data_IF_615385766344
#
_entry.id   IF_615385766344
#
_cell.length_a   1.000
_cell.length_b   1.000
_cell.length_c   1.000
_cell.angle_alpha   90.00
_cell.angle_beta   90.00
_cell.angle_gamma   90.00
#
_symmetry.space_group_name_H-M   'P 1'
#
loop_
_entity.id
_entity.type
_entity.pdbx_description
1 polymer ?
#
# COMPACT_ATOMS: atom_id res chain seq x y z
N UNK A 1 14.76 41.27 -6.43
CA UNK A 1 15.39 39.81 -7.10
C UNK A 1 15.16 40.04 -8.78
N UNK A 2 14.26 40.10 -9.28
CA UNK A 2 13.59 40.15 -10.74
C UNK A 2 14.16 41.32 -11.60
N UNK A 3 14.38 42.16 -10.86
CA UNK A 3 15.14 43.84 -11.33
C UNK A 3 16.62 43.16 -11.55
N UNK A 4 16.96 42.81 -10.68
CA UNK A 4 18.61 42.34 -10.78
C UNK A 4 18.91 41.63 -12.04
N UNK A 5 17.95 40.17 -11.74
CA UNK A 5 17.95 39.28 -13.14
C UNK A 5 17.98 39.83 -14.28
N UNK A 6 17.25 40.78 -14.21
CA UNK A 6 16.69 41.50 -16.05
C UNK A 6 18.31 42.41 -16.23
N UNK A 7 18.86 42.80 -15.41
CA UNK A 7 19.69 43.63 -15.59
C UNK A 7 21.19 43.45 -15.24
N UNK A 8 21.59 41.84 -15.12
CA UNK A 8 22.95 41.43 -14.57
C UNK A 8 23.91 41.46 -16.11
N UNK A 9 25.49 41.74 -14.84
CA UNK A 9 26.23 41.72 -15.85
C UNK A 9 26.69 40.12 -16.54
N UNK A 10 26.74 39.92 -17.50
CA UNK A 10 27.26 38.46 -18.41
C UNK A 10 28.57 37.67 -17.89
N UNK A 11 29.02 38.61 -16.89
CA UNK A 11 29.83 37.93 -16.16
C UNK A 11 29.72 37.30 -15.26
N UNK A 12 28.44 37.27 -14.60
CA UNK A 12 27.84 36.66 -13.34
C UNK A 12 26.82 35.45 -13.50
N UNK A 13 27.06 34.59 -12.39
CA UNK A 13 25.76 33.56 -12.37
C UNK A 13 25.40 33.72 -10.75
N UNK A 14 23.68 33.08 -10.88
CA UNK A 14 23.27 33.09 -9.65
C UNK A 14 22.94 32.19 -9.70
N UNK A 15 23.19 31.39 -8.33
CA UNK A 15 23.00 30.54 -7.72
C UNK A 15 21.97 30.84 -6.68
N UNK A 16 21.04 30.15 -6.74
CA UNK A 16 19.96 30.04 -5.47
C UNK A 16 19.57 28.65 -5.44
N UNK A 17 19.33 28.67 -3.51
CA UNK A 17 18.78 27.33 -3.10
C UNK A 17 17.59 28.02 -2.31
N UNK A 18 16.85 27.13 -2.17
CA UNK A 18 15.36 27.59 -1.93
C UNK A 18 14.36 26.13 -1.31
N UNK A 19 13.56 26.15 -0.74
CA UNK A 19 13.07 24.97 0.02
C UNK A 19 11.50 25.82 -1.66
N UNK A 20 11.18 26.73 -1.63
CA UNK A 20 9.77 27.12 -2.37
C UNK A 20 10.20 27.53 -3.71
N UNK A 21 9.36 27.69 -4.74
CA UNK A 21 9.50 28.06 -5.96
C UNK A 21 9.40 29.31 -6.30
N UNK A 22 11.09 30.27 -5.58
CA UNK A 22 11.26 31.84 -5.83
C UNK A 22 10.62 32.85 -6.59
N UNK A 23 9.66 33.92 -6.17
CA UNK A 23 9.56 34.53 -6.89
C UNK A 23 10.00 35.36 -7.77
N UNK A 24 10.92 34.68 -8.78
CA UNK A 24 11.59 35.38 -9.43
C UNK A 24 11.71 35.46 -10.76
N UNK A 25 10.10 35.00 -11.48
CA UNK A 25 9.28 34.78 -12.77
C UNK A 25 10.29 34.00 -13.50
N UNK A 26 10.47 32.53 -13.15
CA UNK A 26 11.25 31.33 -13.51
C UNK A 26 10.53 31.08 -14.80
N UNK A 27 9.43 31.21 -15.08
CA UNK A 27 8.69 30.86 -16.76
C UNK A 27 9.59 31.88 -17.93
N UNK A 28 10.00 32.95 -17.25
CA UNK A 28 10.87 33.79 -18.57
C UNK A 28 12.22 33.42 -18.89
N UNK A 29 12.60 33.12 -17.24
CA UNK A 29 13.94 32.70 -16.91
C UNK A 29 13.89 31.18 -18.23
N UNK A 30 13.05 30.45 -17.94
CA UNK A 30 12.57 29.14 -19.04
C UNK A 30 12.93 29.22 -20.27
N UNK A 31 11.63 30.22 -20.60
CA UNK A 31 11.41 30.10 -21.66
C UNK A 31 13.08 31.02 -22.90
N UNK A 32 13.49 31.74 -21.99
CA UNK A 32 14.62 32.15 -22.95
C UNK A 32 16.54 31.46 -22.48
N UNK A 33 16.34 30.03 -22.15
CA UNK A 33 17.05 28.99 -21.64
C UNK A 33 18.14 29.78 -20.65
N UNK A 34 17.70 30.99 -19.77
CA UNK A 34 18.33 31.29 -18.94
C UNK A 34 18.89 30.57 -17.41
N UNK A 35 18.21 29.41 -17.13
CA UNK A 35 17.90 28.71 -16.12
C UNK A 35 18.11 27.23 -15.89
N UNK A 36 19.12 27.03 -15.08
CA UNK A 36 19.28 25.64 -14.68
C UNK A 36 18.07 25.38 -13.67
N UNK A 37 17.36 24.18 -13.37
CA UNK A 37 16.56 23.93 -12.61
C UNK A 37 17.14 22.43 -11.43
N UNK A 38 17.60 22.48 -10.66
CA UNK A 38 18.47 21.09 -10.04
C UNK A 38 17.15 20.56 -8.73
N UNK A 39 16.55 19.83 -9.50
CA UNK A 39 15.18 19.67 -8.73
C UNK A 39 15.67 18.50 -7.54
N UNK A 40 14.66 18.02 -6.12
CA UNK A 40 15.17 17.43 -5.13
C UNK A 40 15.32 15.60 -5.76
N UNK A 41 14.69 15.53 -6.89
CA UNK A 41 15.18 13.90 -7.52
C UNK A 41 16.62 13.74 -8.42
N UNK A 42 17.33 15.21 -8.66
CA UNK A 42 18.60 15.44 -9.07
C UNK A 42 19.69 15.59 -7.95
N UNK A 43 18.86 15.95 -6.92
CA UNK A 43 20.24 16.34 -5.46
C UNK A 43 19.87 14.81 -4.46
N UNK A 44 19.23 14.27 -4.68
CA UNK A 44 19.10 12.51 -3.96
C UNK A 44 20.12 11.56 -4.71
N UNK A 45 20.58 10.98 -3.41
CA UNK A 45 22.25 10.58 -3.79
C UNK A 45 21.90 9.33 -4.42
N UNK A 46 22.36 8.76 -5.38
CA UNK A 46 23.26 7.90 -5.56
C UNK A 46 23.51 6.80 -4.81
N UNK A 47 23.43 5.31 -5.75
CA UNK A 47 23.96 4.17 -4.60
C UNK A 47 25.78 4.24 -4.31
N UNK A 48 25.84 4.98 -5.39
CA UNK A 48 27.79 5.27 -5.60
C UNK A 48 27.89 6.51 -4.61
N UNK A 49 26.97 7.46 -4.87
CA UNK A 49 27.20 8.75 -4.28
C UNK A 49 27.31 8.65 -2.74
N UNK A 50 26.28 7.57 -2.21
CA UNK A 50 25.75 6.99 -0.75
C UNK A 50 27.17 6.99 -0.01
N UNK A 51 27.43 5.99 -1.06
CA UNK A 51 28.99 4.93 -0.62
C UNK A 51 30.10 5.59 -0.86
N UNK A 52 30.36 6.66 -1.59
CA UNK A 52 31.66 7.65 -1.72
C UNK A 52 31.24 8.71 -0.29
N UNK A 53 29.82 9.10 -0.14
CA UNK A 53 29.75 9.80 1.55
C UNK A 53 29.83 8.84 2.43
N UNK A 54 29.61 7.78 2.61
CA UNK A 54 29.40 7.08 3.85
C UNK A 54 31.06 6.86 4.21
N UNK A 55 32.24 6.11 2.98
CA UNK A 55 33.34 6.23 3.18
C UNK A 55 34.78 7.36 3.77
N UNK A 56 33.54 8.83 2.91
CA UNK A 56 34.42 9.84 3.50
C UNK A 56 33.82 10.44 5.06
N UNK A 57 33.00 9.41 5.72
CA UNK A 57 32.44 10.30 7.23
C UNK A 57 32.75 9.65 7.99
N UNK A 58 32.65 8.09 8.10
CA UNK A 58 32.88 6.75 8.99
C UNK A 58 34.44 6.58 8.87
N UNK A 59 34.70 5.94 10.28
CA UNK A 59 36.32 5.75 10.23
C UNK A 59 36.27 3.97 9.89
N UNK A 60 35.01 3.15 9.81
CA UNK A 60 35.04 1.91 9.58
C UNK A 60 34.50 2.14 8.02
N UNK A 61 34.41 1.08 7.23
CA UNK A 61 33.76 1.15 5.90
C UNK A 61 32.66 0.01 6.21
N UNK A 62 31.72 0.99 5.21
CA UNK A 62 30.44 -0.19 4.83
C UNK A 62 30.21 -0.69 3.85
N UNK A 63 29.62 -2.09 3.97
CA UNK A 63 29.81 -2.63 2.76
C UNK A 63 28.67 -1.98 2.24
N UNK A 64 28.55 -2.27 0.35
CA UNK A 64 28.53 -1.73 -0.76
C UNK A 64 26.47 -2.11 -0.69
N UNK A 65 26.52 -2.87 -0.05
CA UNK A 65 24.85 -3.46 0.04
C UNK A 65 23.88 -2.83 1.26
N UNK A 66 25.27 -2.61 2.52
CA UNK A 66 24.86 -2.21 3.21
C UNK A 66 24.17 -0.11 3.13
N UNK A 67 25.05 0.09 2.21
CA UNK A 67 25.22 1.36 1.83
C UNK A 67 23.98 1.97 1.11
N UNK A 68 23.40 0.90 -0.11
CA UNK A 68 22.47 0.69 -0.78
C UNK A 68 21.01 0.67 0.03
N UNK A 69 21.29 -0.39 0.54
CA UNK A 69 19.82 -0.42 1.59
C UNK A 69 19.39 0.97 2.07
N UNK A 70 20.66 1.27 3.40
CA UNK A 70 20.77 2.65 3.61
C UNK A 70 20.01 3.76 2.67
N UNK A 71 20.96 4.11 1.27
CA UNK A 71 20.33 4.96 0.56
C UNK A 71 18.77 4.74 -0.06
N UNK A 72 18.47 3.15 -0.30
CA UNK A 72 16.99 3.38 -0.58
C UNK A 72 15.91 3.76 0.63
N UNK A 73 15.94 3.23 1.63
CA UNK A 73 15.47 3.21 2.92
C UNK A 73 15.10 4.76 2.99
N UNK A 74 16.06 5.66 2.77
CA UNK A 74 15.56 7.78 2.80
C UNK A 74 15.71 8.10 1.32
N UNK A 75 15.99 7.47 0.35
CA UNK A 75 15.36 7.66 -0.99
C UNK A 75 16.31 8.95 -1.31
N UNK A 76 17.64 8.68 -1.00
CA UNK A 76 18.85 9.34 -1.35
C UNK A 76 18.81 10.66 -0.81
N UNK A 77 18.06 10.95 0.65
CA UNK A 77 17.92 12.31 1.29
C UNK A 77 19.32 12.58 2.17
N UNK A 78 20.08 13.42 1.53
CA UNK A 78 21.34 13.38 1.98
C UNK A 78 21.44 14.28 3.65
N UNK A 79 20.25 15.18 3.79
CA UNK A 79 20.20 15.03 5.33
C UNK A 79 20.03 13.72 6.02
N UNK A 80 19.09 12.77 5.69
CA UNK A 80 19.08 11.92 6.82
C UNK A 80 20.19 10.74 6.18
N UNK A 81 20.83 10.62 5.09
CA UNK A 81 22.24 9.77 4.86
C UNK A 81 23.70 10.37 5.94
N UNK A 82 23.20 11.89 6.45
CA UNK A 82 24.19 12.81 7.40
C UNK A 82 23.86 12.62 8.51
N UNK A 83 22.48 11.97 9.08
CA UNK A 83 22.09 11.95 10.52
C UNK A 83 22.63 10.43 11.14
N UNK A 84 22.56 9.48 9.91
CA UNK A 84 22.96 8.28 9.79
C UNK A 84 24.40 7.90 10.49
N UNK A 85 25.06 8.79 9.57
CA UNK A 85 26.63 8.97 9.64
C UNK A 85 26.70 9.17 10.91
N UNK A 86 26.15 10.51 11.57
CA UNK A 86 26.60 10.47 13.00
C UNK A 86 26.10 10.33 14.35
N UNK A 87 24.66 9.38 14.32
CA UNK A 87 24.49 8.75 14.90
C UNK A 87 25.54 7.33 14.90
N UNK A 88 26.30 6.66 13.65
CA UNK A 88 27.04 5.80 13.87
C UNK A 88 28.57 6.15 14.86
N UNK A 89 28.46 7.31 14.04
CA UNK A 89 29.89 7.59 15.04
C UNK A 89 30.10 7.74 16.60
N UNK A 90 28.94 8.13 16.91
CA UNK A 90 28.45 8.49 18.45
C UNK A 90 28.62 6.63 19.14
N UNK A 91 28.28 5.75 18.48
CA UNK A 91 27.60 4.76 18.58
C UNK A 91 28.96 3.31 19.01
N UNK A 92 30.28 4.18 18.83
CA UNK A 92 31.55 2.89 18.72
C UNK A 92 31.22 1.59 18.80
N UNK A 93 30.35 1.33 18.14
CA UNK A 93 30.58 -0.19 17.46
C UNK A 93 31.21 -0.94 16.55
N UNK A 94 31.53 -1.63 16.68
CA UNK A 94 31.79 -1.71 14.81
C UNK A 94 31.17 -2.13 13.56
N UNK A 95 31.24 -1.53 12.47
CA UNK A 95 30.61 -1.52 11.24
C UNK A 95 29.41 -2.54 10.99
N UNK A 96 30.49 -3.55 11.55
CA UNK A 96 29.53 -5.09 10.92
C UNK A 96 28.40 -5.61 11.73
N UNK A 97 28.08 -4.67 12.64
CA UNK A 97 27.09 -5.64 13.77
C UNK A 97 25.46 -4.98 13.81
N UNK A 98 25.66 -3.87 12.75
CA UNK A 98 23.96 -3.05 13.04
C UNK A 98 23.45 -2.33 11.81
N UNK A 99 23.44 -3.00 10.73
CA UNK A 99 22.37 -2.71 10.14
C UNK A 99 20.96 -2.30 10.48
N UNK A 100 20.51 -3.43 11.30
CA UNK A 100 19.22 -3.19 11.83
C UNK A 100 19.29 -2.35 13.07
N UNK A 101 20.07 -2.38 13.93
CA UNK A 101 20.15 -1.60 15.07
C UNK A 101 20.20 -0.07 14.83
N UNK A 102 21.56 0.20 14.25
CA UNK A 102 21.34 1.54 12.64
C UNK A 102 20.06 1.88 12.30
N UNK A 103 19.39 1.04 11.37
CA UNK A 103 17.94 1.27 11.26
C UNK A 103 17.02 1.64 12.67
N UNK A 104 16.63 1.08 13.74
CA UNK A 104 16.26 1.88 14.80
C UNK A 104 16.56 2.87 15.41
N UNK A 105 17.85 3.21 15.66
CA UNK A 105 18.49 4.23 16.06
C UNK A 105 18.80 5.53 15.41
N UNK A 106 18.61 5.46 13.96
CA UNK A 106 17.99 6.07 12.84
C UNK A 106 17.09 6.96 12.95
N UNK A 107 15.70 6.11 13.45
CA UNK A 107 14.80 6.42 13.40
C UNK A 107 14.13 7.29 14.64
N UNK A 108 15.03 7.60 15.73
CA UNK A 108 14.78 8.56 16.74
C UNK A 108 15.68 9.52 16.41
N UNK A 109 16.49 9.91 15.67
CA UNK A 109 17.53 11.05 15.42
C UNK A 109 16.68 12.24 14.03
N UNK A 110 16.16 10.96 13.29
CA UNK A 110 15.80 11.08 11.74
C UNK A 110 14.21 12.02 12.69
N UNK A 111 13.28 11.23 13.31
CA UNK A 111 12.29 11.99 14.00
C UNK A 111 11.96 12.99 14.23
N UNK A 112 13.11 12.96 15.42
CA UNK A 112 13.85 14.33 16.35
C UNK A 112 13.65 15.95 15.14
N UNK A 113 14.70 15.34 14.13
CA UNK A 113 14.74 16.15 12.67
C UNK A 113 13.75 16.94 12.45
N UNK A 114 12.73 15.92 11.78
CA UNK A 114 11.44 16.17 11.60
C UNK A 114 10.57 16.70 11.99
N UNK A 115 10.42 16.74 13.39
CA UNK A 115 10.08 17.66 14.56
C UNK A 115 10.36 18.89 14.20
N UNK A 116 11.38 19.10 14.56
CA UNK A 116 12.18 20.60 15.62
C UNK A 116 11.98 21.28 13.96
N UNK A 117 12.49 20.60 12.75
CA UNK A 117 12.64 21.53 11.35
C UNK A 117 11.39 21.36 10.62
N UNK A 118 10.42 20.77 10.51
CA UNK A 118 8.89 20.59 9.56
C UNK A 118 7.58 20.92 10.53
N UNK A 119 7.54 19.77 11.51
CA UNK A 119 6.18 19.75 12.24
C UNK A 119 6.14 20.94 13.27
N UNK A 120 7.23 21.25 13.88
CA UNK A 120 6.85 22.66 14.79
C UNK A 120 7.23 24.28 14.05
N UNK A 121 7.58 24.10 12.76
CA UNK A 121 7.91 25.59 11.76
C UNK A 121 6.09 25.30 11.11
N UNK A 122 5.26 24.58 10.73
CA UNK A 122 3.91 24.75 10.41
C UNK A 122 3.03 24.76 11.74
N UNK A 123 1.49 25.62 11.06
CA UNK A 123 0.40 26.18 12.22
C UNK A 123 0.07 24.96 12.29
N UNK A 124 -0.74 24.75 13.19
CA UNK A 124 -1.67 24.12 13.40
C UNK A 124 -2.62 23.33 12.92
N UNK A 125 -3.20 23.74 11.89
CA UNK A 125 -3.75 23.32 10.57
C UNK A 125 -3.20 22.58 9.93
N UNK A 126 -2.09 23.19 9.12
CA UNK A 126 -1.32 22.21 8.45
C UNK A 126 -0.55 21.55 9.09
N UNK A 127 -0.25 20.76 10.29
CA UNK A 127 -0.44 19.56 10.83
C UNK A 127 -1.00 18.90 10.57
N UNK A 128 -2.37 19.44 11.22
CA UNK A 128 -3.66 18.46 11.16
C UNK A 128 -3.49 17.67 9.45
N UNK A 129 -3.48 18.31 8.82
CA UNK A 129 -3.57 18.06 7.42
C UNK A 129 -2.60 16.68 6.75
N UNK A 130 -1.06 17.61 7.62
CA UNK A 130 0.00 16.71 7.14
C UNK A 130 -0.46 14.91 7.88
N UNK A 131 -0.83 15.02 9.27
CA UNK A 131 -0.90 14.22 9.53
C UNK A 131 -2.13 12.97 9.45
N UNK A 132 -2.81 13.53 9.05
CA UNK A 132 -4.66 13.16 8.33
C UNK A 132 -3.98 12.41 7.07
N UNK A 133 -4.10 13.25 6.16
CA UNK A 133 -3.14 12.86 4.90
C UNK A 133 -2.31 11.58 4.16
N UNK A 134 -1.21 11.82 5.63
CA UNK A 134 -0.56 10.46 5.68
C UNK A 134 -0.72 9.32 5.65
N UNK A 135 -1.91 8.88 6.31
CA UNK A 135 -2.47 7.64 6.39
C UNK A 135 -3.09 6.99 4.75
N UNK A 136 -2.80 7.93 3.76
CA UNK A 136 -3.44 7.27 2.19
C UNK A 136 -1.75 7.64 1.31
N UNK A 137 -1.90 6.27 0.85
CA UNK A 137 -0.35 5.93 0.43
C UNK A 137 -0.15 7.02 -0.95
N UNK A 138 -1.22 7.41 -2.03
CA UNK A 138 -1.73 8.42 -3.03
C UNK A 138 -2.65 9.31 -2.53
N UNK A 139 -2.64 10.72 -3.17
CA UNK A 139 -4.00 11.07 -2.77
C UNK A 139 -3.80 12.41 -3.85
N UNK A 140 -5.63 12.56 -4.14
CA UNK A 140 -5.87 13.70 -4.88
C UNK A 140 -6.92 14.90 -3.94
N UNK A 141 -7.47 15.63 -5.06
CA UNK A 141 -8.90 16.07 -4.10
C UNK A 141 -9.77 15.61 -3.27
N UNK A 142 -10.31 14.72 -4.03
CA UNK A 142 -11.24 14.02 -3.53
C UNK A 142 -10.69 12.94 -2.20
N UNK A 143 -9.89 12.18 -1.97
CA UNK A 143 -9.39 11.65 -0.78
C UNK A 143 -9.15 12.91 0.17
N UNK A 144 -8.32 13.85 -0.18
CA UNK A 144 -7.71 14.77 0.60
C UNK A 144 -9.38 15.41 1.41
N UNK A 145 -10.34 15.77 0.45
CA UNK A 145 -11.55 16.29 1.29
C UNK A 145 -12.02 15.54 2.24
N UNK A 146 -12.30 13.82 1.80
CA UNK A 146 -12.91 13.08 2.33
C UNK A 146 -11.99 12.67 3.56
N UNK A 147 -11.01 12.74 3.79
CA UNK A 147 -9.81 12.16 4.49
C UNK A 147 -9.92 13.52 5.81
N UNK A 148 -9.53 14.39 5.44
CA UNK A 148 -9.61 15.76 6.29
C UNK A 148 -10.49 16.40 6.26
N UNK A 149 -11.78 16.41 5.98
CA UNK A 149 -12.43 17.21 5.86
C UNK A 149 -12.84 18.69 5.88
N UNK A 150 -11.79 19.13 5.11
CA UNK A 150 -11.64 20.05 4.65
C UNK A 150 -11.77 20.74 3.25
N UNK A 151 -12.44 21.50 2.46
CA UNK A 151 -12.50 21.94 1.10
C UNK A 151 -11.44 22.26 0.33
N UNK A 152 -11.71 22.26 -0.86
CA UNK A 152 -10.66 22.74 -1.81
C UNK A 152 -9.07 21.73 -1.34
N UNK A 153 -9.04 20.57 -1.36
CA UNK A 153 -8.27 19.72 -1.03
C UNK A 153 -7.06 19.73 -2.45
N UNK A 154 -7.06 19.84 -3.60
CA UNK A 154 -6.21 20.23 -4.52
C UNK A 154 -5.46 21.55 -4.19
N UNK A 155 -6.27 22.36 -3.70
CA UNK A 155 -5.72 24.05 -3.57
C UNK A 155 -4.66 23.10 -2.16
N UNK A 156 -5.35 22.74 -1.32
CA UNK A 156 -3.80 22.26 -0.11
C UNK A 156 -3.36 21.81 -0.64
N UNK A 157 -2.91 20.72 -1.16
CA UNK A 157 -1.76 19.87 -2.24
C UNK A 157 -0.98 20.94 -2.24
N UNK A 158 -1.77 21.53 -3.47
CA UNK A 158 -0.60 22.17 -4.12
C UNK A 158 -0.32 22.98 -3.19
N UNK A 159 -0.65 24.12 -2.36
CA UNK A 159 0.31 24.54 -1.30
C UNK A 159 1.19 24.25 -0.41
N UNK A 160 1.12 22.80 0.36
CA UNK A 160 2.21 21.84 0.62
C UNK A 160 3.44 21.65 0.02
N UNK A 161 3.12 20.82 -1.41
CA UNK A 161 4.08 21.46 -2.23
C UNK A 161 5.06 22.65 -2.87
N UNK A 162 4.48 23.45 -2.16
CA UNK A 162 4.85 24.73 -2.37
C UNK A 162 5.62 25.26 -1.34
N UNK A 163 5.27 24.62 -0.22
CA UNK A 163 6.11 25.07 0.74
C UNK A 163 7.36 24.28 1.07
N UNK A 164 7.62 22.83 0.16
CA UNK A 164 8.13 21.82 0.04
C UNK A 164 8.28 20.91 1.33
N UNK A 165 6.87 21.07 1.47
CA UNK A 165 6.69 19.73 2.71
C UNK A 165 6.95 18.16 2.11
N UNK A 166 7.57 17.83 1.86
CA UNK A 166 8.33 16.47 1.05
C UNK A 166 7.03 16.08 0.12
N UNK A 167 6.24 16.94 -0.44
CA UNK A 167 4.94 16.09 -1.52
C UNK A 167 5.56 16.70 -2.67
N UNK A 168 4.99 15.46 -3.52
CA UNK A 168 5.41 15.35 -5.03
C UNK A 168 4.63 15.11 -5.55
N UNK A 169 4.34 15.74 -6.62
CA UNK A 169 3.38 14.69 -7.64
C UNK A 169 3.56 13.39 -8.63
N UNK A 170 2.94 12.77 -8.93
CA UNK A 170 3.08 11.28 -9.36
C UNK A 170 3.47 11.01 -10.53
N UNK A 171 2.49 12.74 -11.55
CA UNK A 171 2.02 12.85 -12.74
C UNK A 171 1.95 13.82 -13.25
N UNK A 172 2.35 14.05 -14.93
CA UNK A 172 2.52 15.14 -15.23
C UNK A 172 0.85 16.22 -15.33
N UNK A 173 -0.01 15.47 -15.37
CA UNK A 173 -1.62 15.74 -14.83
C UNK A 173 -1.34 16.90 -13.46
N UNK A 174 -0.74 16.28 -12.52
CA UNK A 174 -0.73 17.07 -11.12
C UNK A 174 -2.09 17.09 -10.30
N UNK A 175 -2.80 15.91 -10.62
CA UNK A 175 -3.79 15.29 -9.92
C UNK A 175 -3.88 14.44 -8.77
N UNK A 176 -2.18 13.78 -9.01
CA UNK A 176 -2.17 12.65 -8.23
C UNK A 176 -0.77 12.78 -6.92
N UNK A 177 -0.71 13.13 -5.94
CA UNK A 177 0.26 13.09 -4.64
C UNK A 177 0.70 12.17 -4.11
N UNK A 178 2.20 12.50 -4.15
CA UNK A 178 2.81 11.50 -2.60
C UNK A 178 3.60 12.38 -1.75
N UNK A 179 3.84 11.73 -0.52
CA UNK A 179 4.53 12.42 0.36
C UNK A 179 6.08 11.25 -0.20
N UNK A 180 6.88 11.82 0.05
CA UNK A 180 8.11 11.35 0.00
C UNK A 180 8.23 10.01 1.15
N UNK A 181 8.38 9.26 0.97
CA UNK A 181 8.22 7.67 1.99
C UNK A 181 8.54 8.00 3.35
N UNK A 182 9.85 8.30 3.63
CA UNK A 182 10.39 9.03 4.80
C UNK A 182 9.65 9.52 5.57
N UNK A 183 9.40 10.64 5.12
CA UNK A 183 8.54 11.38 5.93
C UNK A 183 6.90 11.21 6.07
N UNK A 184 5.85 9.97 5.02
CA UNK A 184 5.14 9.62 5.35
C UNK A 184 5.00 8.40 6.10
N UNK A 185 6.20 7.57 6.46
CA UNK A 185 5.90 6.78 7.41
C UNK A 185 6.32 7.23 8.44
N UNK A 186 7.19 8.59 8.76
CA UNK A 186 7.15 9.33 10.46
C UNK A 186 5.45 9.82 10.72
N UNK A 187 5.03 10.53 9.51
CA UNK A 187 4.09 11.17 9.47
C UNK A 187 2.72 10.02 10.16
N UNK A 188 2.97 8.78 9.24
CA UNK A 188 1.98 8.06 9.91
C UNK A 188 1.99 7.15 11.49
N UNK A 189 3.29 7.04 11.56
CA UNK A 189 3.49 6.79 12.65
C UNK A 189 3.21 7.60 14.20
N UNK A 190 3.09 8.77 13.93
CA UNK A 190 3.14 10.18 14.78
C UNK A 190 1.35 10.49 14.59
N UNK A 191 0.43 10.07 13.55
CA UNK A 191 -0.15 10.21 13.54
C UNK A 191 -1.25 8.83 14.63
N UNK A 192 -1.16 7.58 14.00
CA UNK A 192 -1.04 6.85 15.29
C UNK A 192 -1.16 6.98 16.99
N UNK A 193 -0.55 8.18 16.96
CA UNK A 193 -0.34 8.38 18.74
C UNK A 193 -0.58 9.78 18.67
N UNK A 194 -1.14 10.26 17.99
CA UNK A 194 -1.59 11.76 18.08
C UNK A 194 -3.06 11.71 18.16
N UNK A 195 -3.55 11.45 17.12
CA UNK A 195 -5.17 10.64 16.22
C UNK A 195 -5.55 9.60 16.76
N UNK A 196 -5.20 8.83 17.66
CA UNK A 196 -5.68 7.20 17.63
C UNK A 196 -6.83 7.71 18.19
N UNK A 197 -7.83 8.22 18.82
CA UNK A 197 -9.30 8.13 18.17
C UNK A 197 -10.13 8.33 17.76
N UNK A 198 -9.78 9.41 16.48
CA UNK A 198 -9.96 9.76 15.26
C UNK A 198 -10.05 8.82 14.29
N UNK A 199 -8.84 7.79 14.68
CA UNK A 199 -8.22 7.24 13.47
C UNK A 199 -8.83 6.18 12.78
N UNK A 200 -10.13 5.25 13.43
CA UNK A 200 -11.08 4.77 12.97
C UNK A 200 -12.18 5.43 11.62
N UNK A 201 -12.93 6.76 12.34
CA UNK A 201 -13.02 7.47 11.25
C UNK A 201 -12.47 8.01 10.16
N UNK A 202 -11.34 8.40 10.32
CA UNK A 202 -10.29 8.69 9.43
C UNK A 202 -10.10 7.80 8.10
N UNK A 203 -10.09 6.26 9.05
CA UNK A 203 -9.48 5.58 7.82
C UNK A 203 -10.79 5.25 7.30
N UNK A 204 -11.88 4.73 7.85
CA UNK A 204 -13.53 4.88 7.52
C UNK A 204 -13.89 5.47 6.24
N UNK A 205 -13.02 6.70 6.46
CA UNK A 205 -13.44 7.91 5.60
C UNK A 205 -12.82 7.86 4.23
N UNK A 206 -11.55 7.07 4.09
CA UNK A 206 -10.32 7.09 3.28
C UNK A 206 -11.12 5.83 2.41
N UNK A 207 -11.55 4.44 3.12
CA UNK A 207 -11.89 3.50 2.28
C UNK A 207 -12.96 3.77 1.37
N UNK A 208 -14.18 4.63 2.22
CA UNK A 208 -15.50 5.25 1.41
C UNK A 208 -15.03 5.69 0.11
N UNK A 209 -13.90 6.60 0.24
CA UNK A 209 -13.59 7.82 -1.18
C UNK A 209 -12.59 6.61 -1.92
N UNK A 210 -11.93 5.80 -1.33
CA UNK A 210 -10.98 4.93 -2.55
C UNK A 210 -11.92 3.89 -3.53
N UNK A 211 -13.00 3.70 -2.42
CA UNK A 211 -14.14 2.56 -3.60
C UNK A 211 -15.00 3.45 -4.37
N UNK A 212 -15.26 4.39 -3.64
CA UNK A 212 -15.91 5.78 -4.72
C UNK A 212 -14.62 5.92 -6.07
N UNK A 213 -13.94 5.90 -6.27
CA UNK A 213 -13.08 6.06 -7.13
C UNK A 213 -12.58 4.62 -7.62
N UNK A 214 -13.11 3.51 -7.26
CA UNK A 214 -13.02 1.93 -7.66
C UNK A 214 -11.84 1.28 -7.39
N UNK A 215 -11.14 1.60 -6.12
CA UNK A 215 -10.04 1.00 -6.01
C UNK A 215 -9.95 0.18 -4.69
N UNK A 216 -10.54 -1.00 -4.89
CA UNK A 216 -11.20 -1.87 -3.67
C UNK A 216 -10.11 -2.48 -2.70
N UNK A 217 -8.94 -2.43 -3.36
CA UNK A 217 -7.60 -2.75 -2.85
C UNK A 217 -7.12 -1.93 -1.56
N UNK A 218 -7.30 -0.69 -1.94
CA UNK A 218 -6.78 0.46 -0.82
C UNK A 218 -7.91 0.34 -0.15
N UNK A 219 -8.98 0.40 -0.31
CA UNK A 219 -10.45 0.72 0.36
C UNK A 219 -10.20 -0.69 1.88
N UNK A 220 -9.71 -1.72 1.16
CA UNK A 220 -9.56 -3.14 2.24
C UNK A 220 -8.49 -2.94 2.99
N UNK A 221 -7.79 -2.01 2.94
CA UNK A 221 -6.07 -2.08 3.97
C UNK A 221 -7.13 -0.31 4.93
N UNK A 222 -7.35 0.53 4.35
CA UNK A 222 -8.41 1.07 5.74
C UNK A 222 -9.12 0.64 6.19
N UNK A 223 -10.39 -0.23 5.46
CA UNK A 223 -11.23 -0.65 6.41
C UNK A 223 -11.26 -1.64 7.41
N UNK A 224 -9.78 -2.75 6.99
CA UNK A 224 -9.04 -3.03 8.31
C UNK A 224 -8.50 -2.80 9.27
N UNK A 225 -8.08 -1.16 8.83
CA UNK A 225 -7.48 -0.63 10.12
C UNK A 225 -8.11 0.55 11.16
N UNK A 226 -9.56 0.42 10.11
CA UNK A 226 -10.77 1.39 10.92
C UNK A 226 -11.05 0.02 11.76
N UNK A 227 -10.98 -1.26 12.24
CA UNK A 227 -11.45 -2.29 12.50
C UNK A 227 -13.03 -2.52 12.19
N UNK A 228 -13.33 -2.31 11.14
CA UNK A 228 -14.46 -2.01 10.66
C UNK A 228 -15.22 -3.51 9.60
N UNK A 229 -15.30 -4.52 10.39
CA UNK A 229 -15.65 -5.75 9.88
C UNK A 229 -16.75 -5.78 8.91
N UNK A 230 -18.17 -4.87 9.26
CA UNK A 230 -19.00 -4.84 7.99
C UNK A 230 -18.98 -4.17 6.70
N UNK A 231 -17.90 -2.66 6.71
CA UNK A 231 -17.62 -2.26 5.75
C UNK A 231 -16.58 -3.31 5.19
N UNK A 232 -15.63 -3.83 5.62
CA UNK A 232 -14.91 -4.90 5.03
C UNK A 232 -15.42 -6.30 4.51
N UNK A 233 -16.36 -6.49 5.17
CA UNK A 233 -17.26 -7.35 4.39
C UNK A 233 -18.43 -7.27 3.39
N UNK A 234 -18.58 -5.93 3.27
CA UNK A 234 -19.21 -5.34 2.11
C UNK A 234 -18.60 -5.46 1.17
N UNK A 235 -17.48 -4.40 1.12
CA UNK A 235 -16.07 -5.00 -0.17
C UNK A 235 -15.68 -6.21 -0.66
N UNK A 236 -15.49 -6.77 0.25
CA UNK A 236 -15.71 -8.65 0.05
C UNK A 236 -16.58 -9.07 -0.76
N UNK A 237 -17.40 -9.24 -0.53
CA UNK A 237 -18.52 -9.54 -1.44
C UNK A 237 -18.96 -9.16 -2.69
N UNK A 238 -18.64 -7.72 -2.85
CA UNK A 238 -18.60 -6.75 -4.09
C UNK A 238 -17.48 -7.32 -5.08
N UNK A 239 -16.02 -7.05 -4.57
CA UNK A 239 -14.72 -7.09 -5.45
C UNK A 239 -13.58 -8.64 -5.19
N UNK A 240 -14.02 -9.52 -4.03
CA UNK A 240 -12.96 -10.35 -3.75
C UNK A 240 -12.83 -11.15 -4.99
N UNK A 241 -13.93 -11.83 -5.48
CA UNK A 241 -13.51 -12.72 -6.80
C UNK A 241 -12.28 -11.84 -7.96
N UNK A 242 -12.89 -10.52 -8.42
CA UNK A 242 -12.08 -9.68 -8.81
C UNK A 242 -10.83 -9.25 -8.28
N UNK A 243 -10.34 -9.39 -7.10
CA UNK A 243 -9.14 -9.67 -6.43
C UNK A 243 -8.24 -10.96 -6.25
N UNK A 244 -9.18 -12.23 -6.22
CA UNK A 244 -8.36 -13.67 -6.68
C UNK A 244 -8.01 -13.87 -8.02
N UNK A 245 -8.95 -13.21 -9.13
CA UNK A 245 -7.99 -13.61 -10.25
C UNK A 245 -7.34 -12.09 -10.56
N UNK A 246 -6.62 -11.54 -10.07
CA UNK A 246 -5.64 -10.02 -10.44
C UNK A 246 -4.55 -10.90 -9.37
N UNK A 247 -4.96 -12.05 -8.53
CA UNK A 247 -3.32 -12.51 -7.76
C UNK A 247 -3.29 -11.70 -6.72
N UNK A 248 -4.40 -10.71 -5.73
CA UNK A 248 -4.07 -9.81 -4.40
C UNK A 248 -4.02 -11.17 -3.59
N UNK A 249 -3.91 -12.38 -3.65
CA UNK A 249 -4.19 -12.96 -2.69
C UNK A 249 -3.64 -13.47 -0.77
N UNK A 250 -2.69 -12.59 -1.07
CA UNK A 250 -2.22 -12.39 0.00
C UNK A 250 -3.28 -11.33 0.79
N UNK A 251 -3.41 -9.90 0.40
CA UNK A 251 -4.58 -9.47 0.75
C UNK A 251 -5.83 -9.91 0.95
N UNK A 252 -6.00 -10.54 0.36
CA UNK A 252 -7.20 -11.60 0.83
C UNK A 252 -7.31 -12.35 1.67
N UNK A 253 -6.61 -13.28 1.82
CA UNK A 253 -6.20 -13.52 3.19
C UNK A 253 -6.42 -12.73 4.58
N UNK A 254 -5.81 -12.18 4.44
CA UNK A 254 -5.65 -11.03 5.93
C UNK A 254 -7.04 -10.66 5.76
N UNK A 255 -7.76 -10.39 4.84
CA UNK A 255 -9.00 -10.14 4.77
C UNK A 255 -9.70 -11.03 5.28
N UNK A 256 -9.90 -12.19 5.20
CA UNK A 256 -11.18 -13.14 5.20
C UNK A 256 -10.92 -13.43 6.90
N UNK A 257 -9.42 -13.53 7.14
CA UNK A 257 -9.07 -13.80 8.35
C UNK A 257 -9.58 -12.74 9.79
N UNK A 258 -9.63 -11.45 9.01
CA UNK A 258 -9.87 -10.21 9.74
C UNK A 258 -11.76 -10.48 10.64
N UNK A 259 -12.32 -11.34 9.34
CA UNK A 259 -13.57 -11.35 9.78
C UNK A 259 -13.99 -12.52 10.78
N UNK A 260 -15.11 -11.54 11.72
CA UNK A 260 -15.50 -12.71 12.46
C UNK A 260 -16.14 -13.76 11.82
N UNK A 261 -16.09 -14.97 12.56
CA UNK A 261 -16.78 -16.32 12.19
C UNK A 261 -18.19 -16.09 11.81
N UNK A 262 -19.06 -15.43 12.08
CA UNK A 262 -20.25 -15.28 12.30
C UNK A 262 -20.51 -14.30 10.90
N UNK A 263 -19.93 -13.62 10.73
CA UNK A 263 -19.77 -12.53 9.51
C UNK A 263 -19.73 -13.79 8.19
N UNK A 264 -19.04 -14.86 8.60
CA UNK A 264 -18.66 -15.58 6.98
C UNK A 264 -19.76 -16.67 6.94
N UNK A 265 -20.71 -17.30 8.59
CA UNK A 265 -21.45 -17.58 8.39
C UNK A 265 -23.04 -16.97 7.64
N UNK A 266 -23.08 -15.78 7.94
CA UNK A 266 -24.21 -14.87 7.41
C UNK A 266 -24.11 -14.87 5.67
N UNK A 267 -22.96 -14.95 4.81
CA UNK A 267 -22.75 -14.72 3.89
C UNK A 267 -21.65 -15.78 3.00
N UNK A 268 -22.35 -17.48 3.01
CA UNK A 268 -21.28 -18.31 2.71
C UNK A 268 -20.57 -18.33 1.70
N UNK A 269 -20.55 -17.44 0.46
CA UNK A 269 -20.16 -16.88 -0.66
C UNK A 269 -18.60 -16.55 -0.28
N UNK A 270 -18.51 -15.60 1.19
CA UNK A 270 -17.27 -15.69 1.41
C UNK A 270 -16.44 -16.87 2.25
N UNK A 271 -17.10 -17.66 2.69
CA UNK A 271 -16.60 -18.60 2.60
C UNK A 271 -16.26 -19.78 1.87
N UNK A 272 -17.00 -20.16 0.54
CA UNK A 272 -16.48 -20.40 -0.44
C UNK A 272 -15.31 -19.98 -1.04
N UNK A 273 -14.98 -19.18 -1.15
CA UNK A 273 -13.75 -17.80 -1.69
C UNK A 273 -12.70 -18.01 -1.11
N UNK A 274 -12.72 -17.97 0.77
CA UNK A 274 -12.01 -18.62 1.40
C UNK A 274 -10.96 -20.01 0.92
N UNK A 275 -12.63 -21.14 0.90
CA UNK A 275 -12.23 -22.27 0.51
C UNK A 275 -11.15 -22.45 -0.99
N UNK A 276 -11.86 -21.80 -1.71
CA UNK A 276 -10.58 -21.47 -3.22
C UNK A 276 -9.58 -21.17 -2.65
N UNK A 277 -8.84 -19.91 -2.07
CA UNK A 277 -8.12 -19.33 -1.54
C UNK A 277 -7.27 -20.38 -1.24
N UNK A 278 -8.00 -21.15 0.08
CA UNK A 278 -7.10 -22.46 0.69
C UNK A 278 -6.27 -23.46 -0.67
N UNK A 279 -7.10 -24.04 -1.64
CA UNK A 279 -7.26 -24.54 -2.33
C UNK A 279 -6.25 -24.02 -3.64
N UNK A 280 -6.20 -23.44 -3.90
CA UNK A 280 -5.08 -22.35 -4.90
C UNK A 280 -3.48 -22.62 -4.26
N UNK A 281 -3.58 -22.23 -2.54
CA UNK A 281 -2.29 -22.62 -1.71
C UNK A 281 -2.51 -24.22 -1.55
N UNK A 282 -2.68 -24.75 -2.15
CA UNK A 282 -2.78 -26.77 -1.91
C UNK A 282 -3.14 -26.89 -1.06
N UNK A 283 -3.71 -26.01 -0.31
CA UNK A 283 -4.34 -26.51 1.60
C UNK A 283 -5.80 -27.63 1.11
N UNK A 284 -5.49 -28.32 1.18
CA UNK A 284 -6.86 -29.07 0.55
C UNK A 284 -7.15 -29.80 1.52
N UNK A 285 -6.39 -30.63 2.69
CA UNK A 285 -7.13 -31.11 3.76
C UNK A 285 -8.36 -29.49 4.89
N UNK A 286 -7.74 -28.74 4.82
CA UNK A 286 -7.95 -27.62 5.33
C UNK A 286 -9.63 -27.09 4.46
N UNK A 287 -9.30 -27.07 3.11
CA UNK A 287 -11.01 -26.79 2.30
C UNK A 287 -12.01 -27.78 3.45
N UNK A 288 -11.90 -29.16 2.97
CA UNK A 288 -13.05 -30.20 3.57
C UNK A 288 -13.18 -29.64 4.85
N UNK A 289 -12.11 -29.52 5.65
CA UNK A 289 -12.74 -29.06 7.00
C UNK A 289 -13.33 -28.05 7.37
N UNK A 290 -12.89 -26.67 6.71
CA UNK A 290 -13.83 -25.30 6.41
C UNK A 290 -15.11 -25.52 5.79
N UNK A 291 -15.22 -26.35 4.49
CA UNK A 291 -16.52 -26.42 4.59
C UNK A 291 -17.55 -27.46 5.53
N UNK A 292 -17.08 -28.38 6.03
CA UNK A 292 -17.80 -29.03 6.60
C UNK A 292 -18.37 -28.10 8.09
N UNK A 293 -17.51 -27.54 8.37
CA UNK A 293 -17.92 -26.64 9.45
C UNK A 293 -18.43 -25.64 9.54
N UNK A 294 -18.60 -24.85 7.97
CA UNK A 294 -19.55 -23.94 7.42
C UNK A 294 -20.95 -25.17 7.29
N UNK A 295 -20.98 -25.73 6.40
CA UNK A 295 -22.19 -26.62 7.20
C UNK A 295 -22.86 -27.43 7.63
N UNK A 296 -22.12 -27.39 9.25
CA UNK A 296 -22.94 -27.55 10.83
C UNK A 296 -23.11 -26.27 11.19
N UNK A 297 -23.04 -25.28 11.21
CA UNK A 297 -22.82 -23.95 11.76
C UNK A 297 -23.56 -23.15 11.39
N UNK A 298 -23.57 -23.15 9.78
CA UNK A 298 -24.56 -22.04 8.73
C UNK A 298 -26.41 -22.21 9.55
N UNK A 299 -26.68 -21.03 9.62
CA UNK A 299 -28.48 -21.43 9.95
C UNK A 299 -28.94 -21.05 8.22
N UNK A 300 -28.37 -20.31 7.43
CA UNK A 300 -28.98 -19.91 6.33
C UNK A 300 -29.13 -21.38 5.28
N UNK A 301 -30.32 -21.97 4.72
CA UNK A 301 -30.33 -22.60 4.08
C UNK A 301 -29.70 -22.99 2.55
N UNK A 302 -28.76 -23.34 2.23
CA UNK A 302 -28.17 -23.35 1.15
C UNK A 302 -28.97 -23.38 -0.37
N UNK A 303 -29.18 -22.53 -1.50
CA UNK A 303 -29.95 -23.25 -2.62
C UNK A 303 -29.26 -23.86 -3.03
N UNK A 304 -29.92 -24.57 -4.07
CA UNK A 304 -29.17 -25.69 -5.08
C UNK A 304 -28.20 -25.25 -5.74
N UNK A 305 -27.72 -23.87 -6.20
CA UNK A 305 -26.98 -23.28 -7.06
C UNK A 305 -25.20 -23.31 -5.62
N UNK A 306 -25.51 -22.69 -4.67
CA UNK A 306 -24.50 -22.93 -3.53
C UNK A 306 -24.24 -24.27 -3.36
N UNK A 307 -25.32 -25.45 -3.16
CA UNK A 307 -24.70 -26.85 -3.12
C UNK A 307 -23.85 -27.16 -4.10
N UNK A 308 -24.38 -26.94 -5.45
CA UNK A 308 -23.38 -27.03 -6.60
C UNK A 308 -21.93 -26.59 -6.64
N UNK A 309 -21.89 -25.08 -5.97
CA UNK A 309 -20.90 -24.89 -5.81
C UNK A 309 -20.16 -25.00 -5.05
N UNK A 310 -20.44 -25.63 -3.64
CA UNK A 310 -19.45 -27.07 -2.61
C UNK A 310 -19.15 -27.78 -3.15
N UNK A 311 -19.72 -28.58 -3.88
CA UNK A 311 -19.70 -29.86 -4.72
C UNK A 311 -18.59 -29.93 -5.89
N UNK A 312 -18.42 -28.21 -6.66
CA UNK A 312 -17.54 -28.43 -7.34
C UNK A 312 -15.94 -28.08 -7.20
N UNK A 313 -15.66 -27.35 -5.93
CA UNK A 313 -14.59 -27.54 -4.64
C UNK A 313 -14.36 -28.85 -4.28
N UNK A 314 -15.14 -29.33 -3.65
CA UNK A 314 -15.04 -30.70 -3.46
C UNK A 314 -14.49 -31.86 -4.34
N UNK A 315 -14.99 -31.68 -5.55
CA UNK A 315 -14.47 -32.50 -6.59
C UNK A 315 -13.07 -32.36 -6.90
N UNK A 316 -13.07 -31.20 -7.04
CA UNK A 316 -11.37 -30.17 -7.23
C UNK A 316 -10.27 -30.97 -5.91
N UNK A 317 -10.86 -30.70 -5.36
CA UNK A 317 -9.63 -31.16 -3.59
C UNK A 317 -9.66 -32.69 -4.06
N UNK A 318 -10.90 -33.95 -4.28
CA UNK A 318 -11.22 -34.98 -4.63
C UNK A 318 -9.83 -35.95 -5.87
N UNK A 319 -10.32 -35.23 -6.31
CA UNK A 319 -9.00 -35.46 -7.84
C UNK A 319 -7.70 -35.17 -7.30
N UNK A 320 -7.31 -34.15 -6.78
CA UNK A 320 -5.74 -33.13 -6.09
C UNK A 320 -5.45 -34.51 -4.87
N UNK A 321 -6.56 -34.93 -4.32
CA UNK A 321 -5.93 -36.47 -3.29
C UNK A 321 -6.40 -37.44 -4.21
N UNK A 322 -6.10 -37.31 -5.04
CA UNK A 322 -6.50 -39.03 -5.93
C UNK A 322 -8.02 -40.13 -5.94
N UNK A 323 -8.95 -39.70 -5.41
CA UNK A 323 -9.87 -39.77 -5.15
C UNK A 323 -10.93 -39.88 -6.34
N UNK A 324 -10.86 -40.88 -7.76
CA UNK A 324 -11.59 -40.16 -8.50
C UNK A 324 -12.77 -40.55 -8.71
N UNK A 325 -13.18 -41.78 -7.83
CA UNK A 325 -14.37 -41.61 -7.75
C UNK A 325 -15.73 -40.79 -7.35
N UNK A 326 -15.00 -40.37 -5.83
CA UNK A 326 -15.77 -39.07 -5.53
C UNK A 326 -15.51 -37.77 -5.93
N UNK A 327 -14.63 -38.06 -7.19
CA UNK A 327 -14.26 -36.78 -7.59
C UNK A 327 -15.51 -36.79 -8.76
N UNK A 328 -15.83 -37.79 -9.61
CA UNK A 328 -16.56 -38.16 -10.28
C UNK A 328 -18.14 -37.48 -9.99
N UNK A 329 -18.26 -38.16 -9.10
CA UNK A 329 -19.69 -38.12 -8.43
C UNK A 329 -20.01 -36.73 -7.83
N UNK A 330 -19.11 -36.26 -7.21
CA UNK A 330 -18.97 -34.60 -6.74
C UNK A 330 -19.40 -34.20 -8.22
N UNK A 331 -18.23 -33.85 -9.29
CA UNK A 331 -18.48 -33.02 -10.55
C UNK A 331 -19.76 -33.01 -10.99
N UNK A 332 -20.08 -34.55 -11.33
CA UNK A 332 -21.16 -34.88 -11.89
C UNK A 332 -22.41 -33.98 -10.97
N UNK A 333 -22.68 -34.35 -10.07
CA UNK A 333 -23.56 -33.57 -8.55
C UNK A 333 -23.49 -31.82 -8.96
N UNK A 334 -22.31 -31.76 -9.26
CA UNK A 334 -22.11 -30.05 -9.70
C UNK A 334 -22.48 -29.70 -10.57
N UNK A 335 -22.21 -30.05 -11.69
CA UNK A 335 -22.88 -29.74 -12.86
C UNK A 335 -23.90 -29.82 -13.16
N UNK A 336 -25.10 -30.34 -12.57
CA UNK A 336 -26.47 -30.70 -12.75
C UNK A 336 -27.03 -29.14 -11.76
N UNK A 337 -26.71 -29.15 -10.60
CA UNK A 337 -26.84 -28.09 -9.50
C UNK A 337 -26.62 -27.04 -10.24
N UNK A 338 -25.11 -26.20 -10.82
CA UNK A 338 -25.20 -24.94 -10.90
C UNK A 338 -25.54 -24.71 -12.24
N UNK A 339 -26.08 -23.27 -12.46
CA UNK A 339 -26.90 -22.42 -13.20
C UNK A 339 -25.35 -22.27 -14.74
N UNK A 340 -26.00 -22.23 -15.43
CA UNK A 340 -24.91 -21.63 -17.08
C UNK A 340 -24.31 -20.05 -16.41
N UNK A 341 -25.06 -19.90 -15.71
CA UNK A 341 -24.53 -18.47 -15.47
C UNK A 341 -23.30 -18.18 -14.88
N UNK A 342 -22.91 -19.40 -14.08
CA UNK A 342 -21.77 -19.55 -12.95
C UNK A 342 -20.79 -20.21 -13.71
N UNK A 343 -20.17 -19.61 -14.09
CA UNK A 343 -18.90 -19.72 -14.95
C UNK A 343 -17.84 -20.42 -14.45
N UNK A 344 -17.39 -19.86 -13.16
CA UNK A 344 -16.16 -20.52 -12.47
C UNK A 344 -16.06 -22.03 -11.79
N UNK A 345 -17.18 -22.23 -10.82
CA UNK A 345 -16.88 -23.40 -10.58
C UNK A 345 -17.50 -24.61 -11.38
N UNK A 346 -18.71 -24.32 -12.35
CA UNK A 346 -18.76 -25.07 -13.85
C UNK A 346 -18.05 -25.23 -14.43
N UNK A 347 -16.68 -24.03 -14.69
CA UNK A 347 -16.13 -24.69 -15.39
C UNK A 347 -14.45 -25.72 -15.01
N UNK A 348 -14.90 -25.47 -13.18
CA UNK A 348 -13.77 -26.36 -12.77
C UNK A 348 -14.78 -27.49 -12.51
N UNK A 349 -15.40 -27.71 -12.56
CA UNK A 349 -16.47 -29.08 -12.16
C UNK A 349 -16.61 -29.87 -13.75
N UNK A 350 -16.33 -29.33 -14.97
CA UNK A 350 -16.28 -29.58 -16.34
C UNK A 350 -14.82 -29.99 -16.35
N UNK A 351 -13.90 -29.34 -15.73
CA UNK A 351 -12.05 -30.14 -15.79
C UNK A 351 -12.04 -31.06 -14.96
N UNK A 352 -12.64 -30.83 -13.78
CA UNK A 352 -12.25 -32.27 -13.07
C UNK A 352 -13.19 -33.69 -13.68
N UNK A 353 -14.39 -33.28 -14.27
CA UNK A 353 -15.27 -34.19 -15.09
C UNK A 353 -14.18 -35.11 -15.72
N UNK A 354 -13.60 -34.16 -16.50
CA UNK A 354 -12.22 -34.23 -18.12
C UNK A 354 -11.40 -35.27 -18.00
N UNK A 355 -10.87 -34.72 -16.54
CA UNK A 355 -9.72 -35.34 -15.68
C UNK A 355 -10.07 -36.54 -15.47
N UNK A 356 -11.15 -36.87 -14.52
CA UNK A 356 -11.74 -38.15 -14.22
C UNK A 356 -11.78 -39.40 -15.31
N UNK A 357 -12.04 -38.81 -16.75
CA UNK A 357 -12.51 -39.70 -17.58
C UNK A 357 -11.13 -39.89 -18.41
N UNK A 358 -10.27 -38.74 -18.37
CA UNK A 358 -9.13 -39.27 -18.96
C UNK A 358 -8.35 -40.60 -18.46
N UNK A 359 -8.32 -40.25 -16.99
CA UNK A 359 -7.29 -41.06 -15.92
C UNK A 359 -8.56 -42.40 -15.96
N UNK A 360 -9.43 -42.72 -16.27
CA UNK A 360 -10.60 -43.87 -16.48
C UNK A 360 -10.45 -44.60 -17.96
N UNK A 361 -9.75 -43.58 -19.13
CA UNK A 361 -9.11 -44.04 -20.35
C UNK A 361 -10.73 -44.22 -21.61
N UNK A 362 -11.37 -43.19 -21.20
CA UNK A 362 -13.09 -43.78 -21.48
C UNK A 362 -13.34 -42.00 -22.51
#
# INVERSE_FOLDING_TARGET
MRFFLRHQPENMTLVVLSRNLPQLGIANLRVRDQLLEIGSQQLAFTHQEAKQFFDCRLTSPIEADDSSRLCDDVAGWATALQLIALSARQNNSSAQHSARRLAGINASHLSDYLVDEVLDNVDARTRNFLLKSSLLRSMNDALIVRVTGEENGQMQLEEIERQGLFLQRMDDSGEWFRYHPLFGSFLRQRCQWELAVELPEIHRAAAESWMAQGFPSEAIHHALAAGDAKMLRDILLNHAWGMFNHSELGLLEQSLAALPWSNLLENPRLILLQAWLMQSQHRYSEVNTLLARAEQEMSVEMDTAMHGDFNALRAQVAINDGDQDEAERLSMVALEELPLANYYSRIVATSVHGEVLHCKGS
#
